data_IF_917116637727
#
_entry.id   IF_917116637727
#
_cell.length_a   1.000
_cell.length_b   1.000
_cell.length_c   1.000
_cell.angle_alpha   90.00
_cell.angle_beta   90.00
_cell.angle_gamma   90.00
#
_symmetry.space_group_name_H-M   'P 1'
#
loop_
_entity.id
_entity.type
_entity.pdbx_description
1 polymer ?
#
# COMPACT_ATOMS: atom_id res chain seq x y z
N UNK A 1 20.23 26.12 -83.98
CA UNK A 1 20.96 24.84 -83.72
C UNK A 1 21.07 24.46 -82.41
N UNK A 2 20.19 24.09 -81.64
CA UNK A 2 20.12 22.53 -80.85
C UNK A 2 21.05 22.48 -79.51
N UNK A 3 20.23 22.27 -78.31
CA UNK A 3 19.84 21.17 -78.40
C UNK A 3 19.02 20.79 -76.50
N UNK A 4 18.74 20.34 -76.69
CA UNK A 4 17.07 19.98 -75.35
C UNK A 4 18.55 19.49 -74.70
N UNK A 5 18.49 19.52 -73.41
CA UNK A 5 18.91 18.24 -72.77
C UNK A 5 18.08 18.78 -70.75
N UNK A 6 17.31 17.39 -70.83
CA UNK A 6 16.18 17.28 -69.77
C UNK A 6 16.90 16.47 -68.56
N UNK A 7 16.55 17.30 -67.64
CA UNK A 7 17.48 16.72 -66.03
C UNK A 7 16.31 16.66 -65.29
N UNK A 8 16.00 15.22 -65.32
CA UNK A 8 15.32 15.00 -64.03
C UNK A 8 15.55 15.47 -62.72
N UNK A 9 14.24 16.16 -62.77
CA UNK A 9 14.16 15.80 -60.74
C UNK A 9 13.46 14.67 -60.15
N UNK A 10 14.54 13.85 -59.62
CA UNK A 10 14.64 13.54 -58.56
C UNK A 10 14.14 14.12 -57.30
N UNK A 11 12.98 13.98 -56.86
CA UNK A 11 12.14 14.38 -55.66
C UNK A 11 12.91 13.36 -54.86
N UNK A 12 13.53 13.78 -53.93
CA UNK A 12 13.87 12.88 -53.16
C UNK A 12 13.33 13.50 -51.59
N UNK A 13 12.09 12.52 -51.35
CA UNK A 13 11.36 12.40 -50.45
C UNK A 13 12.35 12.15 -49.47
N UNK A 14 12.92 13.27 -48.35
CA UNK A 14 12.71 13.12 -47.07
C UNK A 14 12.47 13.10 -45.89
N UNK A 15 11.53 11.85 -45.73
CA UNK A 15 10.77 11.66 -44.72
C UNK A 15 11.43 12.04 -43.82
N UNK A 16 11.91 13.20 -43.07
CA UNK A 16 12.18 13.57 -41.80
C UNK A 16 10.76 13.19 -40.70
N UNK A 17 10.80 11.74 -40.25
CA UNK A 17 10.40 11.30 -39.23
C UNK A 17 10.72 12.29 -38.01
N UNK A 18 10.31 13.62 -37.76
CA UNK A 18 10.48 14.23 -36.74
C UNK A 18 10.44 13.43 -35.11
N UNK A 19 10.91 12.69 -34.72
CA UNK A 19 10.95 12.58 -33.34
C UNK A 19 10.79 13.23 -32.31
N UNK A 20 9.30 13.99 -32.66
CA UNK A 20 9.14 15.24 -31.22
C UNK A 20 9.26 14.06 -30.22
N UNK A 21 10.47 13.62 -29.80
CA UNK A 21 10.25 13.00 -28.17
C UNK A 21 9.43 14.61 -27.34
N UNK A 22 8.40 14.34 -27.30
CA UNK A 22 7.55 15.43 -26.43
C UNK A 22 8.28 15.06 -24.80
N UNK A 23 9.43 15.92 -24.69
CA UNK A 23 10.02 15.59 -23.04
C UNK A 23 8.52 16.44 -22.08
N UNK A 24 7.69 15.43 -21.83
CA UNK A 24 6.58 15.14 -21.35
C UNK A 24 6.94 15.36 -20.30
N UNK A 25 7.59 16.17 -19.02
CA UNK A 25 8.44 15.83 -17.91
C UNK A 25 7.12 15.14 -16.55
N UNK A 26 6.31 14.31 -16.88
CA UNK A 26 5.09 14.17 -16.57
C UNK A 26 5.21 12.27 -16.58
N UNK A 27 4.25 11.55 -16.00
CA UNK A 27 4.36 10.12 -15.83
C UNK A 27 2.84 10.37 -16.49
N UNK A 28 3.29 8.78 -17.34
CA UNK A 28 2.12 8.47 -18.35
C UNK A 28 0.83 8.58 -17.62
N UNK A 29 -0.52 8.97 -18.50
CA UNK A 29 -1.86 9.20 -18.36
C UNK A 29 -2.41 7.93 -18.60
N UNK A 30 -1.92 6.77 -19.48
CA UNK A 30 -2.56 5.82 -19.44
C UNK A 30 -2.82 4.56 -18.79
N UNK A 31 -3.37 4.24 -18.17
CA UNK A 31 -3.67 3.18 -17.28
C UNK A 31 -3.12 1.87 -17.56
N UNK A 32 -3.16 1.61 -18.63
CA UNK A 32 -2.47 0.39 -19.69
C UNK A 32 -1.18 0.05 -19.29
N UNK A 33 -0.60 1.41 -18.88
CA UNK A 33 0.98 1.27 -18.88
C UNK A 33 1.22 0.81 -17.94
N UNK A 34 0.26 1.05 -16.51
CA UNK A 34 0.80 0.28 -15.34
C UNK A 34 0.39 -0.91 -14.83
N UNK A 35 -0.84 -1.78 -16.23
CA UNK A 35 -1.52 -3.42 -15.77
C UNK A 35 -0.63 -4.09 -16.13
N UNK A 36 -0.30 -4.97 -15.42
CA UNK A 36 -0.13 -6.63 -16.10
C UNK A 36 -1.44 -7.46 -15.56
N UNK A 37 -2.03 -7.82 -15.83
CA UNK A 37 -3.77 -9.15 -15.83
C UNK A 37 -2.88 -10.25 -15.15
N UNK A 38 -1.32 -10.43 -15.75
CA UNK A 38 -0.58 -12.25 -15.84
C UNK A 38 0.14 -11.90 -14.77
N UNK A 39 0.46 -10.55 -14.15
CA UNK A 39 1.44 -10.53 -12.90
C UNK A 39 1.06 -11.15 -11.55
N UNK A 40 2.05 -12.00 -11.06
CA UNK A 40 1.55 -12.90 -9.76
C UNK A 40 1.98 -12.01 -8.74
N UNK A 41 1.20 -11.87 -7.41
CA UNK A 41 1.22 -11.04 -6.10
C UNK A 41 2.34 -11.65 -5.58
N UNK A 42 3.59 -10.76 -5.94
CA UNK A 42 4.72 -11.14 -4.95
C UNK A 42 4.86 -10.17 -3.98
N UNK A 43 4.25 -9.61 -3.20
CA UNK A 43 4.46 -8.61 -2.01
C UNK A 43 4.46 -9.84 -1.00
N UNK A 44 5.04 -8.97 0.41
CA UNK A 44 5.32 -9.67 1.77
C UNK A 44 5.69 -8.62 2.45
N UNK A 45 5.71 -8.47 3.95
CA UNK A 45 5.92 -7.50 4.57
C UNK A 45 7.47 -7.01 4.13
N UNK A 46 8.11 -8.26 3.73
CA UNK A 46 9.96 -7.15 3.88
C UNK A 46 9.87 -5.87 2.76
N UNK A 47 9.00 -6.44 1.73
CA UNK A 47 8.68 -5.41 0.50
C UNK A 47 7.76 -4.05 0.34
N UNK A 48 6.65 -4.24 1.45
CA UNK A 48 6.03 -3.35 1.56
C UNK A 48 6.32 -2.33 2.59
N UNK A 49 7.23 -2.80 3.91
CA UNK A 49 7.50 -1.88 4.46
C UNK A 49 8.75 -1.00 4.05
N UNK A 50 9.03 -1.14 2.91
CA UNK A 50 10.58 -0.03 2.45
C UNK A 50 9.58 1.03 1.05
N UNK A 51 8.49 0.78 1.21
CA UNK A 51 7.38 1.94 0.54
C UNK A 51 7.72 3.12 1.83
N UNK A 52 7.85 4.53 0.89
CA UNK A 52 8.21 5.31 1.26
C UNK A 52 7.14 6.48 0.40
N UNK A 53 5.92 6.56 1.72
CA UNK A 53 4.96 7.55 1.15
C UNK A 53 5.76 9.25 1.42
N UNK A 54 5.34 9.99 0.05
CA UNK A 54 5.89 11.21 -0.20
C UNK A 54 7.79 11.46 -0.67
N UNK A 55 7.79 10.16 -1.00
CA UNK A 55 9.20 10.25 -1.32
C UNK A 55 9.02 9.01 -2.73
N UNK A 56 8.39 8.30 -2.74
CA UNK A 56 8.31 6.94 -4.08
C UNK A 56 7.38 7.32 -5.32
N UNK A 57 7.81 7.11 -6.44
CA UNK A 57 7.41 7.86 -7.59
C UNK A 57 7.10 6.21 -8.11
N UNK A 58 5.90 6.31 -8.77
CA UNK A 58 5.14 5.56 -9.56
C UNK A 58 6.15 4.68 -10.49
N UNK A 59 6.97 5.60 -10.98
CA UNK A 59 7.58 4.45 -12.06
C UNK A 59 8.94 3.79 -11.19
N UNK A 60 9.13 4.54 -9.90
CA UNK A 60 10.37 3.70 -8.85
C UNK A 60 9.50 2.67 -8.87
N UNK A 61 8.74 2.51 -8.15
CA UNK A 61 7.50 1.22 -7.70
C UNK A 61 6.93 -0.05 -8.66
N UNK A 62 7.11 1.12 -10.43
CA UNK A 62 6.92 0.12 -11.26
C UNK A 62 8.58 -0.98 -11.52
N UNK A 63 9.25 0.51 -11.37
CA UNK A 63 10.73 -0.90 -11.74
C UNK A 63 10.68 -1.83 -10.60
N UNK A 64 10.58 -1.46 -10.06
CA UNK A 64 10.74 -2.57 -8.33
C UNK A 64 10.26 -3.67 -7.97
N UNK A 65 8.84 -3.58 -8.41
CA UNK A 65 7.80 -4.08 -7.81
C UNK A 65 6.99 -4.54 -8.54
N UNK A 66 6.99 -4.95 -10.07
CA UNK A 66 6.63 -4.50 -11.23
C UNK A 66 5.20 -3.95 -11.58
N UNK A 67 4.42 -4.16 -12.44
CA UNK A 67 2.90 -3.86 -12.73
C UNK A 67 1.94 -4.46 -11.84
N UNK A 68 1.09 -3.46 -11.50
CA UNK A 68 -0.87 -3.55 -11.28
C UNK A 68 -1.15 -4.71 -12.07
N UNK A 69 -2.07 -5.19 -11.29
CA UNK A 69 -3.19 -6.02 -11.54
C UNK A 69 -4.72 -4.87 -12.16
N UNK A 70 -4.62 -4.00 -11.29
CA UNK A 70 -5.58 -2.61 -12.13
C UNK A 70 -4.82 -1.66 -11.52
N UNK A 71 -5.50 -0.44 -12.54
CA UNK A 71 -5.02 0.78 -12.43
C UNK A 71 -6.23 1.99 -12.32
N UNK A 72 -6.19 2.67 -11.84
CA UNK A 72 -7.10 3.80 -12.06
C UNK A 72 -6.43 5.37 -12.38
N UNK A 73 -7.01 6.35 -12.65
CA UNK A 73 -6.21 7.44 -12.18
C UNK A 73 -7.54 8.68 -12.97
N UNK A 74 -7.73 9.31 -12.28
CA UNK A 74 -8.90 10.04 -11.63
C UNK A 74 -8.65 11.68 -11.20
N UNK A 75 -8.66 12.52 -12.02
CA UNK A 75 -7.94 13.73 -11.47
C UNK A 75 -6.36 13.69 -11.24
N UNK A 76 -5.86 14.07 -10.42
CA UNK A 76 -4.82 14.50 -9.46
C UNK A 76 -4.29 13.16 -8.65
N UNK A 77 -4.93 12.01 -9.04
CA UNK A 77 -5.02 10.60 -8.10
C UNK A 77 -4.60 9.37 -8.87
N UNK A 78 -3.99 8.81 -8.74
CA UNK A 78 -3.35 7.67 -9.17
C UNK A 78 -3.48 6.38 -8.33
N UNK A 79 -4.65 4.98 -8.93
CA UNK A 79 -4.76 4.08 -8.27
C UNK A 79 -3.84 2.84 -8.39
N UNK A 80 -3.31 2.21 -8.00
CA UNK A 80 -2.73 0.60 -8.27
C UNK A 80 -2.95 -0.28 -7.35
N UNK A 81 -3.88 -1.92 -7.79
CA UNK A 81 -4.26 -2.47 -7.11
C UNK A 81 -3.59 -3.86 -7.61
N UNK A 82 -2.75 -4.47 -6.37
CA UNK A 82 -2.00 -5.71 -6.60
C UNK A 82 -3.07 -6.48 -5.97
N UNK A 83 -3.59 -7.94 -6.86
CA UNK A 83 -4.36 -8.86 -6.38
C UNK A 83 -3.86 -10.17 -5.84
N UNK A 84 -3.56 -11.00 -5.25
CA UNK A 84 -3.60 -12.13 -4.88
C UNK A 84 -4.36 -13.40 -5.29
N UNK A 85 -4.18 -14.23 -5.04
CA UNK A 85 -5.25 -15.73 -5.72
C UNK A 85 -6.24 -15.60 -4.31
N UNK A 86 -5.39 -15.14 -3.42
CA UNK A 86 -6.65 -15.48 -1.85
C UNK A 86 -6.95 -13.99 -1.45
N UNK A 87 -8.51 -13.84 -0.80
CA UNK A 87 -8.99 -12.65 0.00
C UNK A 87 -7.52 -11.95 0.71
N UNK A 88 -6.59 -12.74 1.19
CA UNK A 88 -5.96 -12.32 2.18
C UNK A 88 -4.83 -11.64 1.53
N UNK A 89 -4.98 -11.21 0.25
CA UNK A 89 -3.62 -11.20 -0.80
C UNK A 89 -3.84 -9.70 -1.53
N UNK A 90 -3.58 -8.64 -0.99
CA UNK A 90 -3.89 -7.70 -1.56
C UNK A 90 -3.16 -6.45 -1.26
N UNK A 91 -2.36 -5.58 -2.59
CA UNK A 91 -1.51 -4.52 -1.64
C UNK A 91 -2.62 -2.73 -2.55
N UNK A 92 -2.88 -2.30 -1.81
CA UNK A 92 -3.05 -1.17 -2.85
C UNK A 92 -2.49 0.72 -2.55
N UNK A 93 -2.32 0.59 -3.66
CA UNK A 93 -1.02 2.26 -3.93
C UNK A 93 -2.23 3.32 -4.07
N UNK A 94 -1.56 4.50 -3.54
CA UNK A 94 -2.56 5.57 -4.25
C UNK A 94 -1.21 6.99 -4.29
N UNK A 95 -1.34 7.74 -5.30
CA UNK A 95 -0.40 8.10 -5.63
C UNK A 95 -1.30 9.08 -5.36
N UNK A 96 -0.22 10.35 -5.55
CA UNK A 96 -0.44 12.39 -5.78
C UNK A 96 -0.10 13.03 -7.11
N UNK A 97 -0.62 13.39 -8.44
CA UNK A 97 0.01 13.99 -9.20
C UNK A 97 0.93 15.50 -8.18
N UNK A 98 1.75 15.59 -9.02
CA UNK A 98 2.51 16.76 -8.48
C UNK A 98 2.22 17.67 -9.83
N UNK A 99 3.18 18.82 -9.72
CA UNK A 99 3.04 20.16 -10.83
C UNK A 99 3.80 19.76 -12.01
N UNK A 100 4.87 18.84 -11.79
CA UNK A 100 5.39 18.45 -13.05
C UNK A 100 4.69 17.33 -13.46
N UNK A 101 4.14 16.74 -13.03
CA UNK A 101 3.07 15.94 -13.55
C UNK A 101 3.66 14.22 -12.68
N UNK A 102 4.80 14.15 -12.41
CA UNK A 102 4.59 13.05 -11.78
C UNK A 102 4.06 12.57 -10.42
N UNK A 103 3.99 11.39 -10.49
CA UNK A 103 2.71 10.67 -9.04
C UNK A 103 3.84 10.03 -8.45
N UNK A 104 3.62 10.56 -6.95
CA UNK A 104 4.25 10.30 -5.89
C UNK A 104 3.40 9.49 -5.19
N UNK A 105 3.88 8.76 -4.18
CA UNK A 105 2.95 7.94 -3.46
C UNK A 105 2.79 8.46 -1.93
N UNK A 106 1.34 8.37 -1.64
CA UNK A 106 0.71 9.21 -0.68
C UNK A 106 0.52 8.15 0.47
N UNK A 107 -0.34 6.94 0.38
CA UNK A 107 -0.78 5.70 0.64
C UNK A 107 -0.73 4.11 0.36
N UNK A 108 -0.19 3.61 0.86
CA UNK A 108 -0.31 2.52 0.61
C UNK A 108 -1.11 1.43 2.06
N UNK A 109 -1.37 0.17 1.81
CA UNK A 109 -2.43 -0.45 2.47
C UNK A 109 -2.17 -1.84 1.80
N UNK A 110 -1.01 -2.96 2.79
CA UNK A 110 -1.10 -4.46 2.13
C UNK A 110 -1.28 -5.39 3.11
N UNK A 111 -2.69 -5.82 2.56
CA UNK A 111 -2.93 -7.51 3.10
C UNK A 111 -1.77 -8.85 2.30
N UNK A 112 -0.93 -9.18 3.05
CA UNK A 112 -0.31 -10.41 3.33
C UNK A 112 0.17 -11.58 4.42
N UNK A 113 0.81 -12.51 4.06
CA UNK A 113 1.47 -12.96 5.04
C UNK A 113 2.23 -12.13 6.29
N UNK A 114 2.07 -11.89 7.55
CA UNK A 114 2.85 -10.94 8.18
C UNK A 114 3.84 -11.96 8.82
N UNK A 115 4.75 -11.45 9.22
CA UNK A 115 5.97 -11.71 9.93
C UNK A 115 5.96 -12.03 11.43
N UNK A 116 4.74 -11.12 12.11
CA UNK A 116 4.70 -11.23 13.59
C UNK A 116 3.48 -11.73 14.04
N UNK A 117 2.25 -11.52 13.10
CA UNK A 117 0.82 -11.81 13.11
C UNK A 117 0.85 -13.21 11.82
N UNK A 118 -0.04 -14.18 12.10
CA UNK A 118 -0.18 -15.43 11.57
C UNK A 118 -1.81 -14.77 11.67
N UNK A 119 -2.34 -14.96 10.07
CA UNK A 119 -3.69 -14.54 9.70
C UNK A 119 -4.53 -15.81 9.75
N UNK A 120 -5.28 -16.03 10.08
CA UNK A 120 -6.24 -17.78 10.11
C UNK A 120 -7.63 -17.05 10.13
N UNK A 121 -8.43 -17.94 9.13
CA UNK A 121 -9.71 -17.37 8.83
C UNK A 121 -10.59 -18.24 9.39
N UNK A 122 -10.06 -19.11 10.25
CA UNK A 122 -10.28 -20.03 10.81
C UNK A 122 -10.31 -19.86 12.22
N UNK A 123 -10.00 -18.64 12.77
CA UNK A 123 -9.79 -18.48 14.00
C UNK A 123 -10.75 -18.60 15.05
N UNK A 124 -10.75 -18.81 16.11
CA UNK A 124 -11.24 -18.87 17.77
C UNK A 124 -11.02 -18.49 18.61
N UNK A 125 -12.50 -17.63 18.92
CA UNK A 125 -12.07 -16.38 20.22
C UNK A 125 -10.82 -17.14 21.36
N UNK A 126 -9.87 -16.02 21.46
CA UNK A 126 -9.38 -16.40 22.78
C UNK A 126 -9.24 -15.50 23.47
N UNK A 127 -9.55 -14.31 23.01
CA UNK A 127 -9.47 -13.19 24.29
C UNK A 127 -10.59 -13.11 25.15
N UNK A 128 -9.99 -12.66 26.27
CA UNK A 128 -10.99 -12.35 27.32
C UNK A 128 -11.43 -10.67 27.93
N UNK A 129 -12.45 -10.34 28.62
CA UNK A 129 -12.29 -8.63 28.90
C UNK A 129 -10.66 -8.37 29.42
N UNK A 130 -10.63 -9.34 30.56
CA UNK A 130 -9.53 -8.91 31.74
C UNK A 130 -8.47 -8.70 30.86
N UNK A 131 -7.99 -9.79 29.67
CA UNK A 131 -6.81 -9.56 28.62
C UNK A 131 -6.99 -8.17 27.85
N UNK A 132 -8.17 -7.77 27.52
CA UNK A 132 -8.28 -6.72 26.75
C UNK A 132 -8.41 -5.27 26.90
N UNK A 133 -8.80 -5.19 28.74
CA UNK A 133 -8.97 -4.46 29.52
C UNK A 133 -7.66 -4.41 30.38
N UNK A 134 -6.50 -5.10 30.24
CA UNK A 134 -5.13 -4.74 30.36
C UNK A 134 -4.31 -4.23 29.60
N UNK A 135 -4.86 -4.20 28.06
CA UNK A 135 -4.14 -3.56 27.11
C UNK A 135 -3.77 -1.80 27.32
N UNK A 136 -2.35 -1.64 27.41
CA UNK A 136 -2.54 0.22 27.40
C UNK A 136 -2.22 0.92 26.22
N UNK A 137 -3.10 1.89 25.63
CA UNK A 137 -3.21 2.72 24.70
C UNK A 137 -2.22 3.83 25.09
N UNK A 138 -1.03 3.91 23.30
CA UNK A 138 0.08 5.54 23.77
C UNK A 138 -0.71 6.32 22.96
N UNK A 139 -0.14 7.03 22.92
CA UNK A 139 -0.35 8.45 22.42
C UNK A 139 -0.40 8.80 21.13
N UNK A 140 -1.04 9.12 20.48
CA UNK A 140 -0.59 9.72 18.97
C UNK A 140 0.60 10.19 18.47
N UNK A 141 1.14 10.75 19.53
CA UNK A 141 2.44 11.88 19.10
C UNK A 141 3.36 11.26 20.02
N UNK A 142 3.38 10.43 20.66
CA UNK A 142 4.30 9.26 21.38
C UNK A 142 3.80 8.32 21.93
N UNK A 143 3.80 6.94 20.75
CA UNK A 143 3.30 5.88 21.28
C UNK A 143 3.78 4.72 22.08
N UNK A 144 4.94 5.06 22.40
CA UNK A 144 6.00 3.90 23.08
C UNK A 144 5.63 3.92 24.69
N UNK A 145 4.72 4.36 25.26
CA UNK A 145 4.16 4.12 26.61
C UNK A 145 3.08 2.92 25.85
N UNK A 146 2.50 2.59 25.05
CA UNK A 146 1.62 1.51 24.80
C UNK A 146 2.26 0.51 24.58
N UNK A 147 0.99 -0.82 24.68
CA UNK A 147 1.53 -1.99 24.41
C UNK A 147 2.36 -2.18 23.79
N UNK A 148 3.16 -3.19 23.29
CA UNK A 148 3.93 -3.37 22.31
C UNK A 148 3.53 -4.38 21.22
N UNK A 149 2.94 -4.65 20.02
CA UNK A 149 2.52 -5.67 19.61
C UNK A 149 3.10 -7.29 19.24
N UNK A 150 4.49 -6.93 19.67
CA UNK A 150 5.28 -8.35 19.86
C UNK A 150 4.87 -9.00 20.97
N UNK A 151 4.47 -7.96 22.29
CA UNK A 151 3.44 -8.65 23.74
C UNK A 151 2.28 -9.47 23.28
N UNK A 152 1.59 -8.70 22.59
CA UNK A 152 0.53 -8.85 22.02
C UNK A 152 0.54 -10.46 21.57
N UNK A 153 0.86 -10.46 20.35
CA UNK A 153 1.20 -11.95 20.12
C UNK A 153 1.62 -13.29 20.00
N UNK A 154 2.33 -12.60 21.54
CA UNK A 154 3.09 -14.01 22.27
C UNK A 154 1.45 -14.75 23.03
N UNK A 155 0.95 -14.10 23.21
CA UNK A 155 -0.54 -14.62 23.54
C UNK A 155 -1.55 -15.00 22.91
N UNK A 156 -1.79 -13.86 21.46
CA UNK A 156 -2.37 -14.29 20.58
C UNK A 156 -2.03 -14.03 19.05
N UNK A 157 -1.23 -15.36 18.67
CA UNK A 157 -0.41 -15.48 17.97
C UNK A 157 -1.13 -15.16 16.88
N UNK A 158 -2.66 -15.48 16.48
CA UNK A 158 -3.58 -15.99 15.29
C UNK A 158 -4.68 -15.06 15.26
N UNK A 159 -4.66 -14.10 14.00
CA UNK A 159 -6.09 -13.04 13.89
C UNK A 159 -6.62 -13.42 13.10
N UNK A 160 -7.98 -12.67 12.80
CA UNK A 160 -8.72 -12.94 12.07
C UNK A 160 -8.51 -12.10 10.07
N UNK A 161 -7.60 -11.34 10.87
CA UNK A 161 -7.08 -10.66 9.43
C UNK A 161 -6.14 -9.20 10.38
N UNK A 162 -5.20 -8.84 9.33
CA UNK A 162 -4.17 -8.02 9.29
C UNK A 162 -3.80 -7.02 8.41
N UNK A 163 -3.63 -5.72 8.57
CA UNK A 163 -3.35 -4.56 7.70
C UNK A 163 -2.26 -4.28 7.69
N UNK A 164 -1.32 -3.79 6.92
CA UNK A 164 -0.44 -2.49 7.04
C UNK A 164 -0.56 -1.56 6.17
N UNK A 165 -0.13 -0.53 7.16
CA UNK A 165 -0.86 1.13 6.55
C UNK A 165 0.62 1.74 6.15
N UNK A 166 0.90 2.56 5.35
CA UNK A 166 2.28 3.51 4.99
C UNK A 166 1.44 4.38 4.50
N UNK A 167 1.57 5.27 5.16
CA UNK A 167 0.94 7.04 4.92
C UNK A 167 1.70 8.53 5.27
N UNK A 168 1.44 9.22 4.47
CA UNK A 168 2.33 10.59 4.78
C UNK A 168 0.81 11.76 5.64
N UNK A 169 1.01 12.22 6.94
CA UNK A 169 0.06 12.81 7.69
C UNK A 169 -0.30 14.49 6.53
N UNK A 170 -1.10 15.37 6.99
CA UNK A 170 -1.66 16.52 6.38
C UNK A 170 -0.11 17.18 6.28
N UNK A 171 0.97 17.32 7.83
CA UNK A 171 1.99 17.89 7.64
C UNK A 171 3.12 17.27 6.85
N UNK A 172 2.88 15.86 6.09
CA UNK A 172 4.13 15.27 5.46
C UNK A 172 4.83 14.20 6.03
N UNK A 173 4.56 13.94 6.94
CA UNK A 173 5.04 13.45 8.07
C UNK A 173 4.78 12.01 7.72
N UNK A 174 5.65 11.32 7.41
CA UNK A 174 5.61 9.72 6.66
C UNK A 174 4.97 8.96 8.53
N UNK A 175 4.14 7.95 7.62
CA UNK A 175 3.44 7.33 9.37
C UNK A 175 3.07 5.75 8.77
N UNK A 176 3.60 5.13 9.54
CA UNK A 176 3.33 3.41 9.46
C UNK A 176 2.57 3.21 10.80
N UNK A 177 1.37 1.81 10.46
CA UNK A 177 0.25 1.63 11.05
C UNK A 177 -0.04 -0.02 10.66
N UNK A 178 -0.07 -0.51 11.75
CA UNK A 178 -0.95 -2.14 11.57
C UNK A 178 -2.25 -1.99 12.37
N UNK A 179 -3.30 -2.85 11.65
CA UNK A 179 -4.35 -3.03 12.30
C UNK A 179 -4.43 -4.88 12.45
N UNK A 180 -5.36 -4.99 13.42
CA UNK A 180 -5.36 -6.58 13.94
C UNK A 180 -6.57 -6.47 13.72
N UNK A 181 -7.53 -7.48 13.33
CA UNK A 181 -8.77 -7.47 14.09
C UNK A 181 -8.65 -9.46 14.11
N UNK A 182 -9.38 -9.63 15.41
CA UNK A 182 -9.54 -10.68 16.11
C UNK A 182 -11.15 -10.93 16.46
N UNK A 183 -11.74 -11.66 15.35
CA UNK A 183 -13.40 -11.64 15.22
C UNK A 183 -13.76 -12.93 14.71
N UNK A 184 -14.55 -13.87 15.90
CA UNK A 184 -15.61 -15.06 15.90
C UNK A 184 -16.72 -14.94 16.23
N UNK A 185 -17.78 -14.88 15.91
CA UNK A 185 -18.99 -14.62 16.05
C UNK A 185 -20.47 -15.45 16.90
N UNK A 186 -18.79 -16.65 16.90
CA UNK A 186 -19.72 -18.13 17.48
C UNK A 186 -18.89 -18.27 18.81
N UNK A 187 -18.41 -17.07 19.20
CA UNK A 187 -17.60 -17.41 20.66
C UNK A 187 -18.57 -17.66 22.07
N UNK A 188 -17.60 -18.32 22.71
CA UNK A 188 -18.46 -18.77 23.81
C UNK A 188 -18.70 -18.16 25.10
N UNK A 189 -19.73 -17.83 26.03
CA UNK A 189 -19.13 -17.55 27.23
C UNK A 189 -17.66 -17.70 27.88
N UNK A 190 -17.44 -15.95 28.06
CA UNK A 190 -16.35 -15.42 28.94
C UNK A 190 -15.24 -15.60 27.70
N UNK A 191 -15.35 -15.36 26.09
CA UNK A 191 -14.67 -14.74 24.89
C UNK A 191 -15.28 -13.74 24.47
N UNK A 192 -14.49 -13.11 24.06
CA UNK A 192 -14.61 -11.59 23.23
C UNK A 192 -15.04 -12.02 21.56
N UNK A 193 -15.89 -11.42 21.46
CA UNK A 193 -16.19 -12.05 19.68
C UNK A 193 -15.82 -11.36 18.73
N UNK A 194 -14.90 -9.68 19.11
CA UNK A 194 -14.80 -9.08 18.32
C UNK A 194 -13.39 -8.38 18.83
N UNK A 195 -12.16 -8.34 18.56
CA UNK A 195 -10.73 -7.13 19.16
C UNK A 195 -10.31 -6.57 18.31
N UNK A 196 -10.18 -5.46 18.19
CA UNK A 196 -9.84 -4.35 16.84
C UNK A 196 -8.70 -4.13 17.74
N UNK A 197 -7.93 -3.61 16.94
CA UNK A 197 -6.13 -3.26 17.67
C UNK A 197 -5.75 -2.44 16.68
N UNK A 198 -5.46 -1.17 16.97
CA UNK A 198 -4.77 -0.41 15.50
C UNK A 198 -3.40 -0.25 16.59
N UNK A 199 -2.25 0.07 15.84
CA UNK A 199 -0.47 0.28 16.29
C UNK A 199 0.06 1.14 15.16
N UNK A 200 0.92 2.19 16.10
CA UNK A 200 1.76 3.13 15.64
C UNK A 200 2.75 2.72 15.87
N UNK A 201 3.83 3.29 14.86
CA UNK A 201 5.33 3.27 15.17
C UNK A 201 5.61 5.15 15.55
N UNK A 202 6.56 5.01 16.83
CA UNK A 202 7.16 6.40 16.74
C UNK A 202 8.54 6.54 15.84
N UNK A 203 8.01 7.49 14.79
CA UNK A 203 8.70 7.69 13.85
C UNK A 203 9.02 6.66 12.69
N UNK A 204 10.42 6.91 11.90
CA UNK A 204 10.15 5.90 11.40
C UNK A 204 10.95 4.29 11.81
N UNK A 205 10.79 3.86 12.73
CA UNK A 205 10.79 3.23 14.38
C UNK A 205 10.06 1.71 13.49
N UNK A 206 10.39 0.24 13.86
CA UNK A 206 10.09 -0.73 13.03
C UNK A 206 9.03 -1.07 14.22
N UNK A 207 9.23 -0.36 15.56
CA UNK A 207 8.45 -1.21 16.63
C UNK A 207 6.88 -0.30 16.61
N UNK A 208 5.62 -1.04 16.56
CA UNK A 208 4.24 -0.89 16.51
C UNK A 208 4.06 -1.12 18.34
N UNK A 209 3.69 0.07 18.90
CA UNK A 209 2.79 0.27 19.58
C UNK A 209 1.40 0.69 19.82
N UNK A 210 0.71 -0.25 20.69
CA UNK A 210 -0.78 0.05 21.00
C UNK A 210 -1.46 1.46 20.91
N UNK A 211 -2.54 2.42 20.11
CA UNK A 211 -2.84 4.03 20.20
C UNK A 211 -4.32 3.50 19.72
N UNK A 212 -4.98 2.83 19.70
CA UNK A 212 -6.12 2.15 19.65
C UNK A 212 -7.01 0.90 19.87
N UNK A 213 -7.96 1.14 20.64
CA UNK A 213 -8.44 -0.42 20.86
C UNK A 213 -10.07 -0.38 20.67
N UNK A 214 -10.69 -1.40 20.33
CA UNK A 214 -12.18 -1.63 20.53
C UNK A 214 -12.69 -3.45 20.77
N UNK A 215 -13.26 -3.53 21.40
CA UNK A 215 -14.29 -5.07 21.72
C UNK A 215 -15.63 -4.67 21.01
N UNK A 216 -16.23 -5.43 21.76
CA UNK A 216 -17.78 -5.75 21.25
C UNK A 216 -18.80 -4.49 21.27
N UNK A 217 -18.50 -3.58 22.33
CA UNK A 217 -18.98 -2.64 22.99
C UNK A 217 -18.77 -1.42 22.60
N UNK A 218 -17.69 -1.59 21.43
CA UNK A 218 -17.17 -0.03 20.77
C UNK A 218 -15.67 0.03 21.48
N UNK A 219 -15.26 1.30 21.03
CA UNK A 219 -13.98 1.85 21.42
C UNK A 219 -14.01 2.06 23.15
N UNK A 220 -12.64 1.60 23.34
CA UNK A 220 -12.70 1.50 25.07
C UNK A 220 -11.39 2.84 25.21
#
# INVERSE_FOLDING_TARGET
ADKDDDADKKNDDSDSKSDSKSDSKGDSTDVNDYIDKNAKFDWNESKFKKLKAGKDTVKSIIKTYGKASDAQISGDEMKLNYSGKDYGESVYLNFKKQYDGTFILSYASGRFPQDKVEVDRSYKADWTKEQFDALTKGDYTDPSNGTKLEDIVKDHPKASSAEYTISTSRQGEFKKEMSISYSDYDAGDGKLKSVYLSFDTKEDDDTFYLTYKSGPDGED
#
